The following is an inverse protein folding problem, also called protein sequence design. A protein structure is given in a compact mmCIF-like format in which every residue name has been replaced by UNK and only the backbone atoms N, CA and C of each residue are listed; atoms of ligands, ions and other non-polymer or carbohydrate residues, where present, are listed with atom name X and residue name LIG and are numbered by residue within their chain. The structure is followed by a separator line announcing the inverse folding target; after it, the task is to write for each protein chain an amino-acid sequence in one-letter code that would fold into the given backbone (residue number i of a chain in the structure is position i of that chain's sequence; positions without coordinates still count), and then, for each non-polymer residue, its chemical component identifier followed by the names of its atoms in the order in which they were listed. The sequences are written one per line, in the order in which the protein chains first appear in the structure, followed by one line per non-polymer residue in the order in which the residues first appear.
data_IF_830061582505
#
_entry.id   IF_830061582505
#
_cell.length_a   1.000
_cell.length_b   1.000
_cell.length_c   1.000
_cell.angle_alpha   90.00
_cell.angle_beta   90.00
_cell.angle_gamma   90.00
#
_symmetry.space_group_name_H-M   'P 1'
#
loop_
_entity.id
_entity.type
_entity.pdbx_description
1 polymer ?
#
# COMPACT_ATOMS: atom_id res chain seq x y z
N UNK A 1 -24.63 -24.56 2.39
CA UNK A 1 -25.01 -23.20 2.57
C UNK A 1 -24.11 -22.68 3.90
N UNK A 2 -23.64 -23.19 4.97
CA UNK A 2 -22.66 -22.72 5.64
C UNK A 2 -21.26 -22.81 5.56
N UNK A 3 -20.84 -23.49 4.69
CA UNK A 3 -19.73 -24.02 3.75
C UNK A 3 -19.62 -22.77 2.91
N UNK A 4 -20.51 -22.35 1.83
CA UNK A 4 -20.50 -21.53 0.93
C UNK A 4 -20.24 -19.93 1.80
N UNK A 5 -21.19 -19.75 2.69
CA UNK A 5 -20.69 -18.30 2.96
C UNK A 5 -19.70 -18.34 3.86
N UNK A 6 -19.03 -19.43 4.91
CA UNK A 6 -18.01 -19.30 5.37
C UNK A 6 -16.61 -18.94 4.47
N UNK A 7 -16.67 -19.69 3.02
CA UNK A 7 -15.98 -19.85 1.88
C UNK A 7 -15.59 -17.90 1.33
N UNK A 8 -16.90 -17.28 1.38
CA UNK A 8 -17.38 -15.90 0.91
C UNK A 8 -17.19 -15.05 1.68
N UNK A 9 -17.05 -15.52 3.00
CA UNK A 9 -16.33 -13.96 4.25
C UNK A 9 -14.84 -14.61 3.75
N UNK A 10 -14.14 -15.71 3.41
CA UNK A 10 -12.88 -15.73 3.52
C UNK A 10 -12.42 -15.03 2.40
N UNK A 11 -13.04 -14.84 1.27
CA UNK A 11 -12.47 -14.61 -0.20
C UNK A 11 -12.58 -12.96 -0.34
N UNK A 12 -13.83 -12.59 0.59
CA UNK A 12 -13.73 -11.25 0.79
C UNK A 12 -12.43 -10.30 1.45
N UNK A 13 -12.25 -11.66 2.89
CA UNK A 13 -11.22 -11.07 3.39
C UNK A 13 -10.03 -11.12 3.09
N UNK A 14 -9.41 -11.76 1.64
CA UNK A 14 -8.37 -11.95 1.02
C UNK A 14 -7.91 -10.51 0.36
N UNK A 15 -9.37 -10.26 -0.39
CA UNK A 15 -9.40 -8.89 -1.45
C UNK A 15 -9.09 -7.20 -0.04
N UNK A 16 -9.37 -7.66 1.14
CA UNK A 16 -9.28 -6.16 2.05
C UNK A 16 -7.70 -6.82 2.66
N UNK A 17 -6.79 -7.45 2.58
CA UNK A 17 -5.44 -7.61 2.42
C UNK A 17 -4.90 -7.40 1.58
N UNK A 18 -5.06 -8.09 0.58
CA UNK A 18 -4.37 -8.31 -0.87
C UNK A 18 -4.67 -6.50 -1.52
N UNK A 19 -5.60 -5.54 -1.44
CA UNK A 19 -5.24 -4.09 -1.86
C UNK A 19 -5.22 -3.38 -1.27
N UNK A 20 -4.73 -3.17 -0.19
CA UNK A 20 -3.79 -2.36 0.48
C UNK A 20 -2.03 -2.74 0.31
N UNK A 21 -1.56 -3.81 -0.12
CA UNK A 21 -0.40 -4.43 -0.87
C UNK A 21 -0.47 -4.05 -2.15
N UNK A 22 -1.34 -4.18 -3.23
CA UNK A 22 -1.30 -3.92 -4.30
C UNK A 22 -1.02 -2.56 -4.53
N UNK A 23 -1.56 -1.28 -3.82
CA UNK A 23 -1.65 0.37 -3.95
C UNK A 23 -0.41 0.28 -3.52
N UNK A 24 0.54 0.31 -2.28
CA UNK A 24 1.52 0.24 -2.08
C UNK A 24 2.31 -0.29 -2.83
N UNK A 25 2.52 -1.51 -3.21
CA UNK A 25 3.79 -2.05 -4.23
C UNK A 25 3.93 -1.71 -5.52
N UNK A 26 2.40 -0.54 -5.69
CA UNK A 26 2.25 0.02 -7.26
C UNK A 26 3.20 1.36 -7.17
N UNK A 27 2.29 2.26 -5.98
CA UNK A 27 3.75 2.87 -5.34
C UNK A 27 4.77 3.05 -5.80
N UNK A 28 5.64 2.22 -4.77
CA UNK A 28 6.86 1.39 -4.79
C UNK A 28 7.27 1.48 -6.66
N UNK A 29 6.55 0.74 -7.41
CA UNK A 29 7.26 0.77 -8.47
C UNK A 29 7.29 1.76 -9.54
N UNK A 30 6.51 2.77 -9.12
CA UNK A 30 6.83 4.52 -9.40
C UNK A 30 8.22 4.91 -9.21
N UNK A 31 8.22 5.18 -7.98
CA UNK A 31 9.37 5.39 -7.34
C UNK A 31 10.69 4.81 -8.08
N UNK A 32 10.61 3.43 -7.91
CA UNK A 32 12.26 2.52 -8.51
C UNK A 32 11.86 2.49 -10.07
N UNK A 33 11.00 2.72 -10.67
CA UNK A 33 10.96 2.33 -12.23
C UNK A 33 11.45 4.26 -12.24
N UNK A 34 11.44 5.03 -11.55
CA UNK A 34 12.04 6.38 -12.25
C UNK A 34 13.70 6.27 -11.56
N UNK A 35 13.99 5.69 -11.20
CA UNK A 35 15.49 5.24 -10.25
C UNK A 35 15.40 5.65 -9.02
N UNK A 36 14.55 5.65 -8.21
CA UNK A 36 15.04 5.96 -7.30
C UNK A 36 14.08 5.10 -6.02
N UNK A 37 14.73 4.60 -5.11
CA UNK A 37 14.31 3.63 -4.23
C UNK A 37 13.69 4.23 -2.71
N UNK A 38 11.99 3.60 -2.88
CA UNK A 38 11.77 4.35 -1.97
C UNK A 38 11.59 3.28 -0.69
N UNK A 39 12.11 3.23 0.33
CA UNK A 39 11.97 2.34 1.62
C UNK A 39 11.44 2.91 2.11
N UNK A 40 10.94 4.02 2.26
CA UNK A 40 10.49 4.74 3.23
C UNK A 40 8.44 4.79 3.27
N UNK A 41 8.04 3.72 2.43
CA UNK A 41 6.89 3.02 2.48
C UNK A 41 5.86 2.79 3.71
N UNK A 42 6.81 2.17 4.50
CA UNK A 42 5.97 1.69 5.71
C UNK A 42 5.31 3.10 6.57
N UNK A 43 6.80 4.29 6.40
CA UNK A 43 6.71 5.85 7.49
C UNK A 43 5.21 6.38 6.44
N UNK A 44 5.19 6.32 5.11
CA UNK A 44 4.36 7.00 4.36
C UNK A 44 2.75 6.62 4.36
N UNK A 45 2.56 5.32 4.34
CA UNK A 45 1.38 4.34 5.37
C UNK A 45 0.75 4.80 6.40
N UNK A 46 1.83 5.02 7.36
CA UNK A 46 1.03 5.52 8.92
C UNK A 46 1.48 6.70 8.61
N UNK A 47 1.68 7.33 8.39
CA UNK A 47 1.47 8.92 7.99
C UNK A 47 0.26 9.27 7.16
N UNK A 48 0.26 8.85 5.87
CA UNK A 48 -1.38 8.81 5.70
C UNK A 48 -2.69 8.46 6.40
N UNK A 49 -2.28 7.53 7.01
CA UNK A 49 -3.59 6.92 7.13
C UNK A 49 -3.78 7.07 8.77
N UNK A 50 -2.80 8.43 9.59
CA UNK A 50 -3.17 8.83 10.50
C UNK A 50 -3.63 10.14 10.03
N UNK A 51 -3.73 10.80 9.24
CA UNK A 51 -4.22 11.98 8.72
C UNK A 51 -4.94 11.92 8.03
N UNK A 52 -5.62 10.64 7.49
CA UNK A 52 -6.69 10.37 6.52
C UNK A 52 -7.86 9.65 7.76
N UNK A 53 -6.91 8.89 8.88
CA UNK A 53 -8.43 8.57 10.13
C UNK A 53 -8.65 10.05 11.15
N UNK A 54 -7.72 10.92 11.33
CA UNK A 54 -7.96 11.99 11.72
C UNK A 54 -8.86 12.74 10.93
N UNK A 55 -8.57 12.84 9.92
CA UNK A 55 -9.64 13.81 9.16
C UNK A 55 -10.88 13.48 9.42
N UNK A 56 -11.52 11.81 9.20
CA UNK A 56 -12.64 11.08 9.14
C UNK A 56 -12.99 11.19 10.83
N UNK A 57 -12.21 11.30 11.56
CA UNK A 57 -12.39 11.50 12.94
C UNK A 57 -13.18 13.47 13.40
N UNK A 58 -12.32 14.05 12.64
CA UNK A 58 -12.91 15.47 12.51
C UNK A 58 -14.21 15.91 12.34
N UNK A 59 -14.45 15.48 11.07
CA UNK A 59 -15.82 15.03 9.98
C UNK A 59 -17.31 14.50 10.79
N UNK A 60 -16.29 12.99 11.55
CA UNK A 60 -17.55 12.46 12.38
C UNK A 60 -18.35 13.05 13.94
N UNK A 61 -17.20 13.94 14.08
CA UNK A 61 -17.13 14.27 15.33
C UNK A 61 -18.02 15.68 15.40
N UNK A 62 -18.23 16.78 13.80
CA UNK A 62 -18.37 17.81 13.85
C UNK A 62 -20.27 17.27 13.07
N UNK A 63 -20.14 16.16 13.47
CA UNK A 63 -21.91 15.73 13.45
C UNK A 63 -22.06 15.89 11.33
N UNK A 64 -21.33 16.13 10.86
CA UNK A 64 -21.67 16.04 9.31
C UNK A 64 -22.09 15.45 9.19
N UNK A 65 -23.84 15.88 8.23
CA UNK A 65 -24.34 14.65 7.39
C UNK A 65 -23.84 14.33 5.87
N UNK A 66 -22.73 14.17 5.63
CA UNK A 66 -21.71 13.76 4.86
C UNK A 66 -22.48 12.43 4.47
N UNK A 67 -22.29 11.87 3.20
CA UNK A 67 -22.44 10.42 2.61
C UNK A 67 -21.37 9.66 3.02
N UNK A 68 -21.23 8.95 3.87
CA UNK A 68 -20.27 7.55 4.21
C UNK A 68 -18.98 7.81 3.45
N UNK A 69 -19.25 7.22 2.12
CA UNK A 69 -18.51 7.00 0.74
C UNK A 69 -17.86 8.07 0.46
N UNK A 70 -18.06 9.25 0.26
CA UNK A 70 -17.59 10.51 0.13
C UNK A 70 -16.98 10.62 1.32
N UNK A 71 -17.19 10.47 2.48
CA UNK A 71 -15.95 10.96 3.55
C UNK A 71 -15.06 10.10 3.19
N UNK A 72 -15.34 8.78 2.50
CA UNK A 72 -14.17 8.31 3.13
C UNK A 72 -13.29 8.46 1.72
N UNK A 73 -13.98 8.68 0.36
CA UNK A 73 -12.77 9.27 -0.64
C UNK A 73 -12.38 10.15 -0.20
N UNK A 74 -13.05 11.40 -0.09
CA UNK A 74 -12.17 12.53 0.42
C UNK A 74 -10.72 12.60 1.50
N UNK A 75 -10.95 11.99 2.51
CA UNK A 75 -10.11 10.87 3.43
C UNK A 75 -9.07 10.36 2.42
N UNK A 76 -9.17 9.41 1.76
CA UNK A 76 -8.32 8.69 1.08
C UNK A 76 -7.46 9.85 -0.05
N UNK A 77 -7.73 10.79 -0.62
CA UNK A 77 -7.47 12.22 -1.35
C UNK A 77 -6.59 12.64 0.09
N UNK A 78 -7.18 13.21 1.14
CA UNK A 78 -6.02 13.46 2.22
C UNK A 78 -4.99 13.02 2.68
N UNK A 79 -5.25 11.71 2.78
CA UNK A 79 -4.03 10.93 3.17
C UNK A 79 -3.19 10.64 1.85
N UNK A 80 -3.35 10.57 0.64
CA UNK A 80 -2.67 10.48 -0.24
C UNK A 80 -1.34 11.59 -0.25
N UNK A 81 -2.58 12.89 -0.39
CA UNK A 81 -1.54 14.52 -0.22
C UNK A 81 -1.00 13.92 0.82
N UNK A 82 -1.41 13.83 1.65
CA UNK A 82 -0.02 13.62 3.19
C UNK A 82 0.87 12.81 2.98
N UNK A 83 1.17 11.53 2.14
CA UNK A 83 1.61 10.45 1.78
C UNK A 83 2.40 11.20 0.84
N UNK A 84 2.19 12.02 -0.26
CA UNK A 84 2.89 12.47 -1.63
C UNK A 84 4.16 13.77 -0.32
N UNK A 85 3.11 14.50 0.23
CA UNK A 85 4.40 15.62 1.10
C UNK A 85 5.37 14.71 2.35
N UNK A 86 5.17 13.95 2.87
CA UNK A 86 6.17 12.88 2.66
C UNK A 86 7.45 12.47 2.44
N UNK A 87 6.86 11.69 0.97
CA UNK A 87 7.72 11.66 0.33
C UNK A 87 8.53 12.68 -0.44
N UNK A 88 8.06 13.54 -0.74
CA UNK A 88 8.65 15.24 -0.53
C UNK A 88 10.40 15.29 -0.19
N UNK A 89 9.91 15.29 1.39
CA UNK A 89 11.33 14.78 1.82
C UNK A 89 12.05 13.83 1.80
N UNK A 90 11.43 12.60 1.32
CA UNK A 90 12.74 11.74 0.56
C UNK A 90 13.49 12.01 -1.13
N UNK A 91 12.36 12.38 -1.45
CA UNK A 91 12.51 13.07 -2.89
C UNK A 91 13.55 13.72 -2.78
N UNK A 92 13.58 15.29 -2.14
CA UNK A 92 14.54 16.27 -1.87
C UNK A 92 15.86 15.27 -1.30
N UNK A 93 15.87 14.38 -0.32
CA UNK A 93 17.06 13.68 0.14
C UNK A 93 17.74 13.07 -1.04
N UNK A 94 17.25 12.34 -1.76
CA UNK A 94 17.80 11.48 -2.79
C UNK A 94 18.12 12.15 -3.66
N UNK A 95 17.66 12.95 -4.39
CA UNK A 95 17.63 14.09 -5.86
C UNK A 95 18.20 15.02 -5.94
N UNK A 96 17.93 15.88 -4.55
CA UNK A 96 19.17 17.36 -4.40
C UNK A 96 20.33 17.14 -4.31
N UNK A 97 20.56 16.41 -2.73
CA UNK A 97 21.33 16.43 -2.19
C UNK A 97 22.10 15.12 -2.12
N UNK A 98 21.40 14.45 -3.27
CA UNK A 98 22.16 13.08 -3.36
C UNK A 98 22.36 11.79 -2.18
N UNK A 99 21.41 12.33 -0.99
CA UNK A 99 21.81 11.47 -0.11
C UNK A 99 21.67 9.48 0.16
N UNK A 100 21.68 9.08 0.38
CA UNK A 100 21.36 7.26 0.94
C UNK A 100 20.28 7.42 0.81
N UNK A 101 19.55 6.20 0.35
CA UNK A 101 18.01 6.34 -0.28
C UNK A 101 17.49 5.56 1.46
N UNK A 102 18.17 4.88 1.37
CA UNK A 102 18.16 3.68 2.37
C UNK A 102 18.08 4.56 3.78
N UNK A 103 19.22 5.44 4.24
CA UNK A 103 19.21 6.87 5.18
C UNK A 103 18.14 7.08 5.03
N UNK A 104 17.56 8.00 4.14
CA UNK A 104 16.41 8.56 4.10
C UNK A 104 15.07 8.11 4.15
N UNK A 105 15.19 6.70 3.63
CA UNK A 105 13.28 6.14 3.77
C UNK A 105 13.58 5.46 5.07
N UNK A 106 14.38 5.12 5.88
CA UNK A 106 14.36 4.52 7.38
C UNK A 106 14.37 5.86 7.97
N UNK A 107 14.84 6.49 7.90
CA UNK A 107 14.42 7.62 8.58
C UNK A 107 13.32 8.42 8.81
N UNK A 108 12.25 8.17 7.57
CA UNK A 108 11.07 8.28 7.62
C UNK A 108 10.24 7.51 8.18
N UNK A 109 10.78 5.91 8.03
CA UNK A 109 9.82 4.94 8.64
C UNK A 109 9.90 4.66 10.18
N UNK A 110 10.90 5.71 11.26
CA UNK A 110 11.11 5.74 12.37
C UNK A 110 10.43 6.98 12.57
N UNK A 111 10.61 7.95 11.93
CA UNK A 111 10.00 9.39 11.78
C UNK A 111 8.42 9.03 12.25
N UNK A 112 7.50 8.60 11.86
CA UNK A 112 6.15 8.52 11.21
C UNK A 112 5.34 7.76 12.29
N UNK A 113 5.62 6.79 13.02
CA UNK A 113 5.40 5.86 13.86
C UNK A 113 5.08 6.91 15.22
N UNK A 114 6.52 7.24 15.46
CA UNK A 114 6.77 8.46 16.99
C UNK A 114 6.07 9.78 16.43
N UNK A 115 5.77 10.50 15.39
CA UNK A 115 5.00 11.13 14.94
C UNK A 115 3.91 11.31 15.39
N UNK A 116 3.23 10.09 14.99
CA UNK A 116 1.48 9.82 14.72
C UNK A 116 1.56 9.71 16.53
N UNK A 117 1.91 8.43 17.42
CA UNK A 117 1.75 8.04 18.37
C UNK A 117 2.30 9.74 19.08
N UNK A 118 3.06 10.40 19.31
CA UNK A 118 2.91 11.73 19.78
C UNK A 118 2.00 12.36 19.27
N UNK A 119 1.37 12.55 18.52
CA UNK A 119 0.47 13.66 17.78
C UNK A 119 -1.28 13.16 18.56
N UNK A 120 -1.24 11.73 18.57
CA UNK A 120 -2.43 11.06 19.21
C UNK A 120 -2.33 11.26 20.67
N UNK A 121 -1.75 11.36 21.51
CA UNK A 121 -1.73 11.24 22.82
C UNK A 121 -1.62 12.83 22.75
N UNK A 122 -1.14 14.28 22.18
CA UNK A 122 -0.89 15.70 22.39
C UNK A 122 -2.56 15.61 22.22
N UNK A 123 -3.73 15.28 21.36
CA UNK A 123 -4.95 15.81 20.33
C UNK A 123 -6.09 14.72 21.61
N UNK A 124 -5.40 13.41 21.69
CA UNK A 124 -6.54 12.92 22.52
C UNK A 124 -6.11 12.50 24.06
N UNK A 125 -5.78 13.82 24.79
CA UNK A 125 -5.80 13.58 26.09
C UNK A 125 -4.46 12.67 26.82
N UNK A 126 -3.55 12.06 26.06
CA UNK A 126 -2.77 11.29 26.67
C UNK A 126 -3.22 9.92 25.93
N UNK A 127 -4.14 9.64 25.04
CA UNK A 127 -4.52 8.03 24.46
C UNK A 127 -3.61 8.26 23.22
N UNK A 128 -2.92 6.70 23.25
CA UNK A 128 -1.67 6.76 21.98
C UNK A 128 -2.73 5.98 20.36
N UNK A 129 -4.02 6.33 20.76
CA UNK A 129 -4.86 6.28 19.66
C UNK A 129 -5.96 7.26 18.89
N UNK A 130 -6.27 7.16 17.71
CA UNK A 130 -7.28 7.94 16.71
C UNK A 130 -8.54 7.10 16.83
N UNK A 131 -9.83 7.61 17.48
CA UNK A 131 -11.12 6.36 17.48
C UNK A 131 -11.27 6.68 16.07
N UNK A 132 -12.62 6.12 15.59
CA UNK A 132 -13.08 6.33 14.37
C UNK A 132 -14.47 5.30 14.08
N UNK A 133 -15.06 5.95 13.67
CA UNK A 133 -16.61 4.84 13.60
C UNK A 133 -16.54 4.34 12.04
N UNK A 134 -16.78 2.90 11.80
CA UNK A 134 -16.38 2.29 10.26
C UNK A 134 -18.16 2.13 10.00
N UNK A 135 -18.66 3.53 9.53
CA UNK A 135 -19.82 3.32 8.33
C UNK A 135 -19.57 3.01 7.01
N UNK A 136 -18.43 2.60 6.39
CA UNK A 136 -17.99 2.47 5.20
C UNK A 136 -18.17 1.41 4.59
N UNK A 137 -18.65 0.44 4.97
CA UNK A 137 -19.00 -0.75 4.20
C UNK A 137 -20.53 -0.35 3.68
N UNK A 138 -20.51 -0.95 2.45
CA UNK A 138 -21.38 -0.67 1.86
C UNK A 138 -22.02 -2.57 1.69
N UNK A 139 -23.53 -2.73 1.99
CA UNK A 139 -24.00 -4.22 2.47
C UNK A 139 -24.06 -4.97 1.25
N UNK A 140 -25.15 -4.16 0.15
CA UNK A 140 -25.78 -4.88 -0.91
C UNK A 140 -24.85 -3.81 -2.34
N UNK A 141 -24.49 -4.58 -3.42
CA UNK A 141 -25.17 -3.32 -4.27
C UNK A 141 -25.95 -4.04 -5.27
N UNK A 142 -27.69 -3.64 -5.45
CA UNK A 142 -28.51 -4.34 -6.04
C UNK A 142 -28.05 -4.82 -7.72
N UNK A 143 -28.56 -5.76 -8.08
CA UNK A 143 -28.34 -6.46 -9.56
C UNK A 143 -27.29 -7.18 -9.51
N UNK A 144 -25.82 -6.64 -9.05
CA UNK A 144 -24.76 -6.66 -9.34
C UNK A 144 -24.38 -7.78 -8.27
N UNK A 145 -25.00 -8.06 -6.81
CA UNK A 145 -24.87 -8.80 -5.89
C UNK A 145 -25.35 -10.24 -6.07
N UNK A 146 -26.23 -10.21 -7.17
CA UNK A 146 -26.65 -11.77 -7.82
C UNK A 146 -25.94 -12.01 -8.65
N UNK A 147 -24.40 -12.01 -9.07
CA UNK A 147 -23.97 -12.78 -10.09
C UNK A 147 -23.60 -13.34 -9.45
N UNK A 148 -23.53 -14.99 -9.95
CA UNK A 148 -22.65 -16.64 -9.41
C UNK A 148 -21.69 -16.19 -9.19
N UNK A 149 -20.62 -16.32 -7.73
CA UNK A 149 -19.16 -16.65 -7.47
C UNK A 149 -18.92 -15.27 -7.39
N UNK A 150 -19.13 -13.76 -8.09
CA UNK A 150 -18.28 -12.58 -8.33
C UNK A 150 -19.26 -11.89 -7.40
N UNK A 151 -21.18 -11.47 -6.88
CA UNK A 151 -21.74 -11.29 -6.44
C UNK A 151 -20.94 -11.16 -5.15
N UNK A 152 -21.13 -12.62 -3.99
CA UNK A 152 -20.75 -12.59 -2.58
C UNK A 152 -19.40 -12.11 -2.43
N UNK A 153 -18.40 -11.97 -3.52
CA UNK A 153 -17.39 -11.69 -3.40
C UNK A 153 -16.78 -10.42 -3.54
N UNK A 154 -17.51 -9.34 -4.43
CA UNK A 154 -17.36 -8.39 -5.04
C UNK A 154 -18.36 -7.18 -4.35
N UNK A 155 -19.55 -7.54 -3.91
CA UNK A 155 -20.21 -6.81 -4.37
C UNK A 155 -21.54 -6.85 -2.78
N UNK A 156 -20.99 -7.47 -2.11
CA UNK A 156 -21.55 -8.04 -1.10
C UNK A 156 -20.72 -7.53 0.52
N UNK A 157 -21.26 -6.61 1.35
CA UNK A 157 -20.26 -6.40 2.19
C UNK A 157 -19.08 -5.86 2.06
N UNK A 158 -18.86 -5.19 1.04
CA UNK A 158 -18.01 -4.64 0.00
C UNK A 158 -17.15 -3.40 0.48
N UNK A 159 -16.04 -2.98 0.87
CA UNK A 159 -15.82 -1.21 0.59
C UNK A 159 -15.46 -0.58 -0.97
N UNK A 160 -15.58 0.69 -0.77
CA UNK A 160 -14.95 1.03 -2.35
C UNK A 160 -13.77 1.22 -2.15
N UNK A 161 -12.99 1.06 -1.06
CA UNK A 161 -11.44 0.77 -1.53
C UNK A 161 -11.02 -0.32 -2.03
N UNK A 162 -11.77 -1.45 -2.40
CA UNK A 162 -11.27 -2.54 -3.21
C UNK A 162 -11.76 -1.92 -4.71
N UNK A 163 -12.85 -1.52 -5.17
CA UNK A 163 -12.75 -1.12 -6.27
C UNK A 163 -11.89 0.06 -7.02
N UNK A 164 -11.84 0.78 -6.12
CA UNK A 164 -10.33 2.19 -6.23
C UNK A 164 -9.19 1.05 -6.27
N UNK A 165 -8.65 0.23 -5.96
CA UNK A 165 -7.29 -0.92 -5.91
C UNK A 165 -7.61 -0.90 -7.04
N UNK A 166 -8.69 -1.76 -7.81
CA UNK A 166 -8.74 -2.24 -8.95
C UNK A 166 -8.42 -0.77 -10.25
N UNK A 167 -9.27 -0.05 -10.12
CA UNK A 167 -9.09 0.79 -11.03
C UNK A 167 -7.66 1.58 -11.04
N UNK A 168 -6.69 1.94 -9.87
CA UNK A 168 -5.50 2.29 -9.85
C UNK A 168 -4.44 0.83 -10.45
N UNK A 169 -5.04 -0.06 -10.29
CA UNK A 169 -4.04 -1.08 -11.20
C UNK A 169 -4.17 -0.72 -12.59
N UNK A 170 -5.14 -0.44 -13.10
CA UNK A 170 -5.81 -0.45 -14.19
C UNK A 170 -5.02 1.00 -15.06
N UNK A 171 -5.28 2.27 -14.50
CA UNK A 171 -4.37 3.37 -14.61
C UNK A 171 -3.04 3.15 -14.20
N UNK A 172 -2.20 2.26 -13.70
CA UNK A 172 -1.30 2.13 -13.83
C UNK A 172 -0.45 1.53 -14.80
N UNK A 173 -1.19 0.47 -15.02
CA UNK A 173 -0.98 -0.62 -16.37
C UNK A 173 -0.94 0.48 -17.49
N UNK A 174 -1.75 1.18 -17.70
CA UNK A 174 -2.15 2.35 -19.05
C UNK A 174 -1.20 3.14 -18.85
N UNK A 175 -1.35 3.83 -17.60
CA UNK A 175 0.23 5.04 -17.66
C UNK A 175 1.52 4.24 -17.99
N UNK A 176 1.96 3.68 -17.10
CA UNK A 176 3.36 2.62 -17.71
C UNK A 176 3.42 2.18 -19.35
N UNK A 177 2.71 1.66 -19.25
CA UNK A 177 2.93 0.82 -21.18
C UNK A 177 2.11 1.52 -22.02
N UNK A 178 1.53 2.47 -21.84
CA UNK A 178 0.56 3.07 -23.10
C UNK A 178 0.69 4.79 -23.12
N UNK A 179 1.48 5.50 -21.96
CA UNK A 179 1.73 7.08 -22.31
C UNK A 179 2.88 7.65 -22.78
N UNK A 180 2.98 8.87 -22.65
CA UNK A 180 4.71 9.14 -23.00
C UNK A 180 5.16 9.44 -22.33
N UNK A 181 4.91 9.77 -20.76
CA UNK A 181 5.48 9.81 -19.37
C UNK A 181 5.41 8.53 -18.95
N UNK A 182 5.03 7.43 -18.58
CA UNK A 182 5.35 6.47 -18.26
C UNK A 182 6.48 6.16 -18.92
N UNK A 183 6.54 6.48 -20.05
CA UNK A 183 8.03 5.52 -20.86
C UNK A 183 9.06 6.62 -20.85
N UNK A 184 8.90 7.80 -20.40
CA UNK A 184 10.18 8.66 -19.78
C UNK A 184 10.84 8.42 -18.68
N UNK A 185 9.61 7.64 -17.63
CA UNK A 185 9.89 7.43 -16.68
C UNK A 185 10.57 6.04 -16.57
N UNK A 186 10.25 5.41 -17.13
CA UNK A 186 10.91 4.43 -17.05
C UNK A 186 12.36 4.28 -18.00
N UNK A 187 12.45 4.91 -18.81
CA UNK A 187 13.96 5.44 -19.44
C UNK A 187 15.31 6.32 -18.69
N UNK A 188 14.38 7.16 -17.50
CA UNK A 188 15.22 7.57 -16.55
C UNK A 188 15.32 6.61 -15.23
N UNK A 189 14.76 5.55 -15.04
CA UNK A 189 14.88 4.59 -14.28
C UNK A 189 16.16 3.38 -14.75
N UNK A 190 16.23 3.66 -16.56
CA UNK A 190 17.16 2.43 -16.62
C UNK A 190 18.52 3.19 -17.44
N UNK A 191 18.59 4.37 -17.95
CA UNK A 191 19.59 5.08 -18.12
C UNK A 191 19.42 6.47 -18.36
N UNK A 192 19.50 7.49 -16.82
CA UNK A 192 19.47 8.65 -16.62
C UNK A 192 19.97 9.90 -17.96
N UNK A 193 21.36 9.54 -18.08
CA UNK A 193 22.18 10.00 -19.41
C UNK A 193 21.53 10.31 -20.31
N UNK A 194 21.27 9.10 -20.83
CA UNK A 194 20.28 8.95 -22.42
C UNK A 194 19.42 9.23 -22.51
N UNK A 195 18.49 9.36 -21.20
CA UNK A 195 17.19 10.24 -21.26
C UNK A 195 17.12 11.54 -21.68
N UNK A 196 18.59 12.09 -20.59
CA UNK A 196 18.59 13.73 -20.47
C UNK A 196 19.01 13.74 -21.55
N UNK A 197 20.25 13.02 -22.20
CA UNK A 197 20.76 13.72 -24.02
C UNK A 197 19.99 13.27 -24.74
N UNK A 198 18.70 13.07 -24.44
CA UNK A 198 17.08 12.97 -24.90
C UNK A 198 16.20 14.30 -25.03
N UNK A 199 16.25 15.38 -24.13
CA UNK A 199 15.81 16.08 -23.87
C UNK A 199 14.98 15.86 -22.93
N UNK A 200 14.94 14.84 -22.34
CA UNK A 200 13.98 14.35 -21.00
C UNK A 200 14.67 14.50 -19.76
N UNK A 201 13.79 15.59 -18.85
CA UNK A 201 13.97 15.98 -17.58
C UNK A 201 14.31 15.06 -16.24
N UNK A 202 15.06 14.31 -16.28
CA UNK A 202 15.27 13.40 -15.46
C UNK A 202 14.61 13.91 -13.79
N UNK A 203 14.99 15.14 -13.27
CA UNK A 203 14.75 15.41 -12.52
C UNK A 203 13.06 15.81 -12.30
N UNK A 204 12.57 16.09 -13.21
CA UNK A 204 11.08 16.19 -13.42
C UNK A 204 10.53 14.56 -12.99
N UNK A 205 10.82 13.23 -13.64
CA UNK A 205 10.48 12.36 -13.92
C UNK A 205 10.67 11.61 -12.70
N UNK A 206 11.61 11.67 -12.05
CA UNK A 206 12.21 11.34 -10.22
C UNK A 206 11.29 11.90 -9.64
N UNK A 207 11.39 13.25 -9.58
CA UNK A 207 10.21 13.50 -8.65
C UNK A 207 8.33 13.18 -8.63
N UNK A 208 8.38 13.06 -9.73
CA UNK A 208 7.06 12.73 -10.36
C UNK A 208 6.85 10.74 -9.71
N UNK A 209 7.77 10.56 -10.06
CA UNK A 209 7.70 9.06 -9.39
C UNK A 209 7.51 8.65 -7.90
N UNK A 210 8.26 9.56 -7.11
CA UNK A 210 8.56 9.46 -5.95
C UNK A 210 7.54 10.26 -5.17
N UNK A 211 6.53 11.14 -5.68
CA UNK A 211 5.41 12.10 -5.27
C UNK A 211 4.30 10.44 -5.84
N UNK A 212 4.45 10.52 -6.58
CA UNK A 212 3.20 9.19 -7.18
C UNK A 212 3.22 7.51 -6.08
N UNK A 213 4.34 7.67 -5.62
CA UNK A 213 4.83 6.69 -5.15
C UNK A 213 4.06 6.95 -3.32
N UNK A 214 4.55 7.88 -2.83
CA UNK A 214 3.87 8.91 -1.38
C UNK A 214 2.79 9.08 -1.69
N UNK A 215 1.77 9.43 -2.46
CA UNK A 215 0.31 9.70 -3.19
C UNK A 215 -0.16 8.04 -2.81
N UNK A 216 0.47 6.75 -3.05
CA UNK A 216 -0.18 5.62 -3.06
C UNK A 216 -0.28 4.86 -1.94
N UNK A 217 1.06 5.36 -1.41
CA UNK A 217 1.64 5.01 -0.18
C UNK A 217 0.47 5.20 1.56
N UNK A 218 0.27 6.79 0.93
CA UNK A 218 -0.94 7.48 1.95
C UNK A 218 -1.92 6.71 1.75
N UNK A 219 -2.70 6.81 0.69
CA UNK A 219 -3.81 6.09 0.33
C UNK A 219 -4.06 4.52 0.70
N UNK A 220 -3.10 3.98 0.37
CA UNK A 220 -2.80 2.38 0.89
C UNK A 220 -2.72 2.40 2.57
N UNK A 221 -2.29 2.95 2.88
CA UNK A 221 -2.02 3.03 5.01
C UNK A 221 -3.48 3.06 5.21
N UNK A 222 -4.52 4.41 5.14
CA UNK A 222 -5.83 4.76 5.47
C UNK A 222 -6.49 2.88 4.53
N UNK A 223 -6.05 2.18 3.34
CA UNK A 223 -7.04 1.57 2.97
C UNK A 223 -7.02 0.53 4.25
N UNK A 224 -5.81 -0.20 4.53
CA UNK A 224 -5.40 -1.26 4.92
C UNK A 224 -6.14 -0.81 6.11
N UNK A 225 -6.41 0.22 7.25
CA UNK A 225 -7.00 0.60 8.62
C UNK A 225 -8.62 0.63 8.59
N UNK A 226 -9.23 1.06 7.51
CA UNK A 226 -10.77 1.36 7.23
C UNK A 226 -11.17 0.06 8.26
N UNK A 227 -10.91 -1.37 7.01
CA UNK A 227 -11.71 -2.40 7.39
C UNK A 227 -11.17 -3.47 8.47
N UNK A 228 -10.10 -3.00 8.84
CA UNK A 228 -9.63 -4.15 9.74
C UNK A 228 -10.01 -3.09 11.35
N UNK A 229 -9.59 -2.04 11.63
CA UNK A 229 -9.75 -1.48 12.72
C UNK A 229 -10.82 -0.38 12.78
N UNK A 230 -11.18 0.02 14.23
CA UNK A 230 -12.00 1.14 14.75
C UNK A 230 -11.50 2.21 15.34
N UNK A 231 -10.18 1.50 15.77
CA UNK A 231 -9.10 2.44 16.46
C UNK A 231 -7.50 2.50 15.45
N UNK A 232 -7.07 3.54 14.92
CA UNK A 232 -5.56 3.96 14.68
C UNK A 232 -4.30 4.06 15.52
N UNK A 233 -3.58 2.74 15.87
CA UNK A 233 -2.60 3.31 16.89
C UNK A 233 -1.45 3.53 16.49
N UNK A 234 -0.85 4.33 15.05
CA UNK A 234 0.28 4.91 14.63
C UNK A 234 0.98 3.79 14.40
N UNK A 235 0.00 2.59 13.77
CA UNK A 235 1.16 1.36 13.00
C UNK A 235 0.09 0.43 11.90
N UNK A 236 1.41 0.34 10.75
CA UNK A 236 0.35 -0.78 9.57
C UNK A 236 0.57 -2.32 9.57
N UNK A 237 1.40 -2.73 11.10
CA UNK A 237 1.75 -3.69 10.60
C UNK A 237 2.71 -4.48 9.81
N UNK A 238 3.94 -3.72 9.30
CA UNK A 238 4.82 -4.13 8.44
C UNK A 238 4.34 -4.44 6.75
N UNK A 239 3.06 -3.78 6.49
CA UNK A 239 2.63 -3.61 5.26
C UNK A 239 3.17 -3.07 4.01
N UNK A 240 3.94 -1.65 4.43
CA UNK A 240 4.99 -0.99 3.60
C UNK A 240 6.32 -1.77 3.02
N UNK A 241 6.88 -2.70 4.28
CA UNK A 241 7.73 -3.39 4.05
C UNK A 241 7.47 -4.91 3.21
N UNK A 242 6.17 -5.50 3.29
CA UNK A 242 6.13 -6.38 2.95
C UNK A 242 5.07 -6.14 1.52
N UNK A 243 5.06 -4.60 0.96
CA UNK A 243 5.07 -4.49 -0.29
C UNK A 243 6.08 -4.19 -1.53
N UNK A 244 7.16 -3.91 -0.59
CA UNK A 244 8.86 -3.84 -0.94
C UNK A 244 8.53 -5.13 -1.67
N UNK A 245 8.66 -6.00 -0.98
CA UNK A 245 8.51 -7.82 -1.05
C UNK A 245 8.42 -8.22 -2.29
N UNK A 246 6.35 -7.82 -2.52
CA UNK A 246 5.55 -8.03 -3.48
C UNK A 246 6.17 -7.28 -4.86
N UNK A 247 6.86 -5.89 -4.84
CA UNK A 247 7.59 -5.11 -5.51
C UNK A 247 8.77 -5.82 -6.36
N UNK A 248 9.39 -6.57 -5.43
CA UNK A 248 10.30 -7.49 -6.10
C UNK A 248 9.90 -8.35 -6.74
N UNK A 249 9.19 -9.37 -6.03
CA UNK A 249 8.73 -10.29 -6.54
C UNK A 249 7.80 -10.20 -7.91
N UNK A 250 7.07 -8.90 -7.75
CA UNK A 250 6.16 -8.40 -9.28
C UNK A 250 7.26 -8.42 -10.15
N UNK A 251 8.75 -8.14 -10.08
CA UNK A 251 9.69 -8.00 -11.13
C UNK A 251 9.17 -6.29 -11.85
N UNK A 252 8.85 -5.48 -11.36
CA UNK A 252 8.59 -3.41 -11.29
C UNK A 252 7.37 -4.15 -12.39
N UNK A 253 7.06 -4.92 -12.47
CA UNK A 253 5.57 -5.19 -13.33
C UNK A 253 4.12 -5.38 -12.94
N UNK A 254 2.97 -4.42 -13.46
CA UNK A 254 1.57 -4.05 -12.78
C UNK A 254 1.37 -5.28 -12.74
N UNK A 255 0.83 -6.40 -13.31
CA UNK A 255 0.19 -7.66 -13.57
C UNK A 255 0.83 -8.53 -12.92
N UNK A 256 2.20 -8.88 -12.79
CA UNK A 256 2.83 -9.59 -11.47
C UNK A 256 2.70 -9.19 -10.00
N UNK A 257 3.04 -7.46 -9.84
CA UNK A 257 2.82 -7.29 -8.34
C UNK A 257 1.14 -7.53 -8.24
N UNK A 258 0.07 -7.40 -8.89
CA UNK A 258 -0.87 -7.69 -9.19
C UNK A 258 -1.18 -9.71 -8.32
N UNK A 259 -0.68 -10.42 -9.28
CA UNK A 259 -0.35 -11.54 -8.96
C UNK A 259 0.13 -12.14 -7.63
N UNK A 260 1.34 -11.24 -6.97
CA UNK A 260 1.68 -11.16 -5.97
C UNK A 260 1.39 -10.36 -4.61
N UNK A 261 0.48 -9.60 -4.81
CA UNK A 261 -0.46 -9.00 -4.01
C UNK A 261 -1.98 -9.69 -3.90
N UNK A 262 -1.99 -10.59 -4.22
CA UNK A 262 -3.27 -11.70 -4.42
C UNK A 262 -2.45 -12.77 -3.40
N UNK A 263 -1.27 -13.57 -3.87
CA UNK A 263 -0.63 -14.66 -3.12
C UNK A 263 -0.28 -14.22 -1.81
N UNK A 264 -0.32 -13.28 -1.34
CA UNK A 264 0.48 -12.76 -0.18
C UNK A 264 -0.89 -12.44 0.60
N UNK A 265 -2.05 -11.49 0.12
CA UNK A 265 -3.20 -11.42 0.45
C UNK A 265 -3.88 -12.73 0.99
N UNK A 266 -4.13 -13.97 0.36
CA UNK A 266 -4.20 -15.47 0.61
C UNK A 266 -3.24 -15.79 1.76
N UNK A 267 -2.24 -15.40 1.69
CA UNK A 267 -1.25 -15.72 2.85
C UNK A 267 -1.36 -14.97 4.21
N UNK A 268 -1.92 -13.72 3.72
CA UNK A 268 -2.47 -13.17 5.42
C UNK A 268 -3.98 -13.54 5.77
N UNK A 269 -4.85 -14.07 5.42
CA UNK A 269 -6.13 -14.44 5.36
C UNK A 269 -5.70 -15.74 5.70
N UNK A 270 -4.84 -16.67 5.45
CA UNK A 270 -4.59 -17.91 6.43
C UNK A 270 -3.96 -17.93 7.46
N UNK A 271 -3.32 -16.47 8.08
CA UNK A 271 -2.62 -16.13 9.07
C UNK A 271 -3.32 -15.64 10.40
N UNK A 272 -4.63 -15.08 9.51
CA UNK A 272 -5.27 -14.10 10.40
C UNK A 272 -7.12 -15.19 10.60
N UNK A 273 -7.12 -16.23 10.10
CA UNK A 273 -8.10 -17.47 10.24
C UNK A 273 -8.04 -19.04 10.30
N UNK A 274 -6.91 -19.18 11.10
CA UNK A 274 -6.02 -20.19 11.29
C UNK A 274 -7.12 -20.71 12.30
N UNK A 275 -7.78 -20.15 12.81
CA UNK A 275 -8.07 -20.86 14.04
C UNK A 275 -10.19 -21.52 13.37
N UNK A 276 -9.94 -20.83 12.20
CA UNK A 276 -11.65 -21.49 11.49
C UNK A 276 -11.16 -22.49 10.32
N UNK A 277 -9.55 -22.96 10.25
CA UNK A 277 -9.45 -23.89 9.34
C UNK A 277 -8.95 -25.28 10.77
N UNK A 278 -9.80 -26.08 10.42
CA UNK A 278 -9.99 -27.32 11.47
C UNK A 278 -8.15 -28.13 11.21
N UNK A 279 -7.98 -27.42 9.97
CA UNK A 279 -6.46 -28.38 9.86
C UNK A 279 -5.30 -27.77 11.10
N UNK A 280 -5.53 -26.49 10.55
CA UNK A 280 -4.57 -25.55 10.96
C UNK A 280 -4.42 -25.32 12.57
N UNK A 281 -6.11 -24.98 12.93
CA UNK A 281 -6.31 -24.93 14.60
C UNK A 281 -5.82 -26.58 15.01
N UNK A 282 -6.02 -27.41 14.74
CA UNK A 282 -5.12 -28.63 15.47
C UNK A 282 -3.58 -28.87 15.55
N UNK A 283 -3.16 -27.92 15.23
CA UNK A 283 -1.48 -28.07 14.98
C UNK A 283 -1.58 -27.63 16.37
N UNK A 284 -2.15 -26.62 17.21
CA UNK A 284 -2.06 -26.27 18.35
C UNK A 284 -0.79 -25.06 18.39
N UNK A 285 -0.39 -24.74 17.46
CA UNK A 285 0.35 -23.40 17.44
C UNK A 285 0.23 -22.30 18.41
N UNK A 286 0.67 -21.30 18.95
CA UNK A 286 0.59 -20.33 18.85
C UNK A 286 0.42 -19.41 18.11
N UNK A 287 -0.30 -18.22 18.19
CA UNK A 287 -1.16 -17.42 17.18
C UNK A 287 -0.04 -16.94 16.60
N UNK A 288 0.98 -16.40 17.27
CA UNK A 288 2.62 -15.52 16.89
C UNK A 288 2.81 -16.63 15.13
N UNK A 289 2.95 -17.77 15.50
CA UNK A 289 3.37 -18.77 14.50
C UNK A 289 2.90 -18.86 13.19
N UNK A 290 1.46 -18.68 13.11
CA UNK A 290 0.39 -18.45 12.11
C UNK A 290 0.93 -16.89 11.20
N UNK A 291 0.85 -15.62 12.18
CA UNK A 291 1.47 -14.76 11.59
C UNK A 291 3.15 -14.66 11.06
N UNK A 292 3.65 -15.67 11.17
CA UNK A 292 5.09 -15.85 10.46
C UNK A 292 4.69 -16.12 9.03
N UNK A 293 3.54 -17.05 8.71
CA UNK A 293 3.48 -17.83 7.62
C UNK A 293 3.83 -16.45 6.28
N UNK A 294 3.00 -14.97 5.95
CA UNK A 294 3.58 -14.74 4.88
C UNK A 294 4.82 -13.85 5.14
N UNK A 295 6.37 -14.15 5.80
CA UNK A 295 7.08 -13.63 6.03
C UNK A 295 8.08 -14.60 5.51
N UNK A 296 7.51 -16.57 6.42
CA UNK A 296 8.61 -17.46 5.79
C UNK A 296 8.30 -17.53 4.26
N UNK A 297 6.94 -17.32 3.87
CA UNK A 297 6.93 -17.49 2.19
C UNK A 297 7.70 -16.41 1.39
N UNK A 298 7.28 -14.93 2.35
CA UNK A 298 8.37 -13.89 1.28
C UNK A 298 10.09 -14.88 1.34
N UNK A 299 10.48 -15.34 2.37
CA UNK A 299 12.12 -15.78 2.35
C UNK A 299 12.32 -16.74 1.43
N UNK A 300 11.37 -18.08 1.71
CA UNK A 300 11.14 -18.99 0.45
C UNK A 300 10.97 -18.49 -0.95
N UNK A 301 10.36 -17.60 -1.16
CA UNK A 301 10.07 -17.05 -2.73
C UNK A 301 11.20 -16.68 -2.97
N UNK A 302 12.05 -15.64 -2.33
CA UNK A 302 13.54 -15.04 -2.28
C UNK A 302 14.64 -15.34 -3.06
N UNK A 303 14.45 -16.83 -1.79
CA UNK A 303 15.34 -17.63 -2.38
C UNK A 303 15.56 -18.55 -3.72
N UNK A 304 14.00 -18.42 -4.22
CA UNK A 304 14.25 -19.14 -5.79
C UNK A 304 14.09 -18.02 -6.79
N UNK A 305 13.71 -16.87 -6.37
CA UNK A 305 13.19 -15.60 -7.83
C UNK A 305 14.43 -14.75 -7.40
N UNK A 306 14.87 -14.74 -6.65
CA UNK A 306 16.57 -13.97 -6.95
C UNK A 306 17.28 -13.74 -7.94
N UNK A 307 17.76 -14.83 -8.59
CA UNK A 307 18.39 -14.92 -9.90
C UNK A 307 17.48 -14.15 -10.69
N UNK A 308 16.76 -13.82 -11.10
CA UNK A 308 15.80 -13.44 -12.44
C UNK A 308 15.00 -12.25 -11.78
N UNK A 309 15.09 -11.24 -10.92
CA UNK A 309 15.11 -10.49 -10.76
C UNK A 309 15.70 -9.03 -10.61
N UNK A 310 15.24 -7.97 -11.78
CA UNK A 310 16.22 -7.38 -12.35
C UNK A 310 15.45 -5.77 -11.91
N UNK A 311 16.17 -5.24 -10.79
CA UNK A 311 16.11 -4.01 -10.81
C UNK A 311 15.73 -3.11 -11.79
N UNK A 312 15.53 -1.93 -11.79
CA UNK A 312 15.75 -0.75 -12.40
C UNK A 312 17.35 -0.33 -12.34
N UNK A 313 18.13 -0.24 -13.44
CA UNK A 313 19.54 0.07 -13.50
C UNK A 313 20.07 1.60 -12.44
N UNK A 314 19.54 2.63 -12.58
CA UNK A 314 19.79 3.23 -12.27
C UNK A 314 19.22 3.29 -10.78
N UNK A 315 18.65 2.84 -10.16
CA UNK A 315 18.59 2.18 -8.63
C UNK A 315 19.66 1.94 -7.96
N UNK A 316 20.83 1.41 -8.45
CA UNK A 316 21.95 0.97 -8.20
C UNK A 316 23.18 2.06 -8.54
N UNK A 317 23.48 3.20 -9.32
CA UNK A 317 24.24 3.52 -9.58
C UNK A 317 24.69 4.61 -8.85
N UNK A 318 23.36 4.99 -7.50
CA UNK A 318 24.00 5.87 -6.46
C UNK A 318 25.11 5.95 -5.42
N UNK A 319 25.61 4.33 -5.73
CA UNK A 319 26.96 3.40 -4.57
C UNK A 319 27.96 4.03 -5.17
N UNK A 320 27.97 4.33 -6.73
CA UNK A 320 29.84 4.39 -7.40
C UNK A 320 30.11 5.37 -7.92
N UNK A 321 29.63 6.32 -8.52
CA UNK A 321 30.05 7.26 -9.55
C UNK A 321 29.38 8.24 -9.64
N UNK A 322 29.01 9.44 -8.84
CA UNK A 322 28.79 10.79 -8.81
C UNK A 322 30.38 11.77 -8.77
#
# INVERSE_FOLDING_TARGET
ALSSAASDVYKRQTLVFTVPLLVVALGGMFSERSGVVNIALEGIMIGGAFVGVYFIYLMQSANTTMNPQLLLILALIVAGIFGALLSLLHAFAAINLKADQTISGTAINMLAPGLGLFLAKLIFNGNSSVPFSNTFRIHEIPVLSQIPILGPILFKGAYITTYLGIVILILSVIFLNKTKAGLRLRACGENPQAADAAGVSVYKYRYMGVLLSGFLGGIGGLIYIIPISTVFNSDVGGYGFLALAILIFGNWQPYRIATASLFFGIMKTLAYTYTAIPFLSALGFPSVVYKLIPYVATLILLAFTSKNSAAPKACLLYTSDA
#
